data_IF_044736727830
#
_entry.id   IF_044736727830
#
_cell.length_a   1.000
_cell.length_b   1.000
_cell.length_c   1.000
_cell.angle_alpha   90.00
_cell.angle_beta   90.00
_cell.angle_gamma   90.00
#
_symmetry.space_group_name_H-M   'P 1'
#
loop_
_entity.id
_entity.type
_entity.pdbx_description
1 polymer ?
#
# COMPACT_ATOMS: atom_id res chain seq x y z
N UNK A 1 10.28 -4.60 -28.45
CA UNK A 1 10.55 -4.86 -27.06
C UNK A 1 9.00 -5.92 -26.65
N UNK A 2 9.27 -6.69 -26.09
CA UNK A 2 8.12 -7.61 -25.61
C UNK A 2 6.64 -6.62 -24.71
N UNK A 3 5.60 -7.00 -25.23
CA UNK A 3 4.51 -6.23 -24.69
C UNK A 3 4.78 -6.63 -23.05
N UNK A 4 3.99 -5.65 -22.38
CA UNK A 4 3.69 -5.64 -20.80
C UNK A 4 2.54 -5.39 -20.84
N UNK A 5 2.39 -6.66 -19.92
CA UNK A 5 1.02 -7.12 -19.39
C UNK A 5 1.04 -6.68 -17.51
N UNK A 6 0.23 -5.66 -17.35
CA UNK A 6 -0.18 -5.37 -15.98
C UNK A 6 -1.47 -6.26 -15.28
N UNK A 7 -1.44 -6.88 -14.33
CA UNK A 7 -2.61 -7.66 -14.01
C UNK A 7 -2.66 -7.00 -12.93
N UNK A 8 -3.76 -6.58 -11.99
CA UNK A 8 -4.25 -6.20 -10.62
C UNK A 8 -5.32 -6.19 -10.59
N UNK A 9 -5.75 -6.69 -9.06
CA UNK A 9 -7.63 -6.75 -8.57
C UNK A 9 -8.30 -5.85 -9.37
N UNK A 10 -8.05 -4.32 -9.17
CA UNK A 10 -8.96 -3.59 -10.09
C UNK A 10 -8.05 -2.52 -11.10
N UNK A 11 -8.82 -2.14 -12.09
CA UNK A 11 -8.43 -1.68 -12.97
C UNK A 11 -9.00 0.02 -13.21
N UNK A 12 -7.93 0.99 -13.05
CA UNK A 12 -8.22 1.84 -12.74
C UNK A 12 -8.23 2.49 -14.47
N UNK A 13 -9.34 2.73 -15.09
CA UNK A 13 -9.80 2.62 -16.01
C UNK A 13 -9.78 4.12 -16.58
N UNK A 14 -8.46 4.68 -17.10
CA UNK A 14 -9.05 6.82 -17.62
C UNK A 14 -10.41 7.09 -18.18
N UNK A 15 -10.90 7.67 -17.22
CA UNK A 15 -11.91 8.53 -17.65
C UNK A 15 -11.67 10.29 -17.98
N UNK A 16 -12.16 10.40 -18.94
CA UNK A 16 -11.77 11.58 -20.12
C UNK A 16 -11.38 13.22 -19.44
N UNK A 17 -11.99 12.99 -18.31
CA UNK A 17 -11.46 14.41 -17.49
C UNK A 17 -10.94 13.88 -15.81
N UNK A 18 -10.48 12.14 -15.90
CA UNK A 18 -10.30 12.49 -13.84
C UNK A 18 -8.74 11.79 -14.21
N UNK A 19 -7.45 12.38 -13.61
CA UNK A 19 -6.42 11.73 -13.58
C UNK A 19 -6.32 10.33 -12.87
N UNK A 20 -5.93 9.57 -13.46
CA UNK A 20 -5.74 7.75 -12.75
C UNK A 20 -5.48 7.97 -11.04
N UNK A 21 -6.73 7.36 -10.45
CA UNK A 21 -6.83 7.40 -9.31
C UNK A 21 -6.23 6.16 -8.26
N UNK A 22 -5.25 5.90 -7.97
CA UNK A 22 -4.81 5.05 -7.22
C UNK A 22 -3.59 4.79 -6.79
N UNK A 23 -3.12 4.27 -5.74
CA UNK A 23 -1.79 4.57 -5.87
C UNK A 23 -0.72 3.12 -6.75
N UNK A 24 -1.39 2.50 -7.48
CA UNK A 24 -0.47 1.16 -7.66
C UNK A 24 -0.88 1.81 -9.47
N UNK A 25 -1.64 2.65 -9.87
CA UNK A 25 -1.34 3.59 -10.95
C UNK A 25 -0.65 4.84 -11.15
N UNK A 26 -0.44 5.30 -9.87
CA UNK A 26 0.65 6.48 -9.86
C UNK A 26 2.32 5.91 -10.30
N UNK A 27 2.16 5.16 -9.56
CA UNK A 27 3.60 4.04 -9.36
C UNK A 27 3.66 3.52 -10.77
N UNK A 28 2.86 2.88 -11.28
CA UNK A 28 3.59 2.19 -12.15
C UNK A 28 3.01 2.87 -13.85
N UNK A 29 2.80 4.40 -13.69
CA UNK A 29 2.75 4.72 -14.86
C UNK A 29 3.72 5.20 -16.10
N UNK A 30 5.45 4.73 -15.43
CA UNK A 30 5.91 4.56 -16.73
C UNK A 30 5.81 3.60 -17.71
N UNK A 31 5.35 2.48 -17.34
CA UNK A 31 4.84 1.25 -18.03
C UNK A 31 4.01 1.60 -18.60
N UNK A 32 3.16 2.52 -18.79
CA UNK A 32 1.66 2.57 -19.30
C UNK A 32 2.10 3.06 -20.78
N UNK A 33 3.25 2.88 -21.64
CA UNK A 33 3.12 2.98 -22.92
C UNK A 33 2.34 2.64 -23.94
N UNK A 34 2.48 3.03 -25.47
CA UNK A 34 1.65 2.25 -26.21
C UNK A 34 2.35 0.71 -26.61
N UNK A 35 1.04 0.46 -26.48
CA UNK A 35 1.14 -1.06 -26.56
C UNK A 35 1.05 -1.77 -25.15
N UNK A 36 1.00 -1.19 -24.61
CA UNK A 36 0.84 -2.30 -22.58
C UNK A 36 -0.70 -2.48 -22.53
N UNK A 37 -0.70 -3.94 -21.96
CA UNK A 37 -2.15 -4.12 -21.59
C UNK A 37 -2.27 -4.26 -19.74
N UNK A 38 -3.17 -3.66 -19.71
CA UNK A 38 -3.60 -3.53 -18.23
C UNK A 38 -4.94 -4.28 -17.93
N UNK A 39 -4.68 -5.55 -17.18
CA UNK A 39 -5.92 -6.28 -16.94
C UNK A 39 -6.39 -6.65 -15.73
N UNK A 40 -7.89 -6.85 -15.56
CA UNK A 40 -8.11 -7.43 -13.84
C UNK A 40 -9.89 -6.97 -13.61
N UNK A 41 -10.15 -6.65 -12.78
CA UNK A 41 -11.49 -6.28 -12.46
C UNK A 41 -11.65 -4.83 -12.82
N UNK A 42 -12.79 -4.45 -13.18
CA UNK A 42 -13.75 -3.03 -13.58
C UNK A 42 -14.24 -2.37 -12.51
N UNK A 43 -14.39 -3.34 -11.49
CA UNK A 43 -15.41 -2.23 -10.37
C UNK A 43 -16.20 -2.32 -9.89
N UNK A 44 -17.35 -2.94 -11.02
CA UNK A 44 -18.32 -2.90 -11.42
C UNK A 44 -18.82 -4.63 -10.94
N UNK A 45 -20.23 -4.62 -9.91
CA UNK A 45 -20.58 -6.43 -10.12
C UNK A 45 -22.43 -6.39 -11.26
N UNK A 46 -22.25 -7.40 -11.62
CA UNK A 46 -22.80 -7.91 -12.62
C UNK A 46 -23.92 -9.10 -11.96
N UNK A 47 -25.14 -9.08 -12.45
CA UNK A 47 -25.75 -10.58 -12.47
C UNK A 47 -25.06 -11.51 -12.97
N UNK A 48 -25.07 -10.95 -14.15
CA UNK A 48 -24.58 -12.25 -15.48
C UNK A 48 -23.23 -11.85 -16.14
N UNK A 49 -22.16 -11.76 -15.42
CA UNK A 49 -21.04 -11.14 -16.19
C UNK A 49 -20.37 -11.63 -17.45
N UNK A 50 -19.61 -11.01 -18.39
CA UNK A 50 -19.72 -11.38 -20.00
C UNK A 50 -18.78 -12.17 -19.53
N UNK A 51 -18.21 -13.44 -20.29
CA UNK A 51 -17.44 -14.20 -20.09
C UNK A 51 -16.21 -13.69 -20.68
N UNK A 52 -16.29 -12.53 -21.82
CA UNK A 52 -15.43 -11.92 -22.32
C UNK A 52 -14.87 -10.68 -21.57
N UNK A 53 -13.56 -10.21 -21.94
CA UNK A 53 -13.36 -8.80 -21.13
C UNK A 53 -13.90 -8.02 -22.12
N UNK A 54 -14.09 -6.32 -21.45
CA UNK A 54 -14.41 -5.37 -22.23
C UNK A 54 -12.72 -4.53 -22.38
N UNK A 55 -12.95 -4.39 -23.36
CA UNK A 55 -11.96 -3.66 -23.61
C UNK A 55 -11.96 -1.65 -23.80
N UNK A 56 -11.01 -0.91 -23.78
CA UNK A 56 -10.89 0.06 -23.73
C UNK A 56 -9.65 0.76 -24.16
N UNK A 57 -9.29 1.38 -25.11
CA UNK A 57 -8.02 1.79 -25.33
C UNK A 57 -8.31 3.29 -24.89
N UNK A 58 -7.11 3.84 -24.30
CA UNK A 58 -6.39 4.96 -24.07
C UNK A 58 -4.93 5.41 -23.82
N UNK A 59 -4.53 6.07 -24.78
CA UNK A 59 -3.61 6.68 -24.90
C UNK A 59 -2.84 5.71 -25.57
N UNK A 60 -3.38 5.04 -26.08
CA UNK A 60 -2.30 3.83 -27.12
C UNK A 60 -2.07 2.15 -26.03
N UNK A 61 -2.85 2.31 -24.55
CA UNK A 61 -2.94 1.54 -23.84
C UNK A 61 -3.85 0.70 -23.90
N UNK A 62 -4.25 -0.41 -23.73
CA UNK A 62 -5.25 -1.09 -23.96
C UNK A 62 -5.93 -1.71 -21.94
N UNK A 63 -6.74 -1.45 -22.00
CA UNK A 63 -7.29 -1.74 -20.45
C UNK A 63 -8.40 -2.85 -20.66
N UNK A 64 -7.92 -3.79 -20.39
CA UNK A 64 -9.44 -5.47 -20.09
C UNK A 64 -9.76 -5.74 -18.73
N UNK A 65 -11.17 -5.55 -18.94
CA UNK A 65 -11.69 -5.64 -17.63
C UNK A 65 -13.00 -6.54 -17.30
N UNK A 66 -13.11 -7.60 -16.32
CA UNK A 66 -14.31 -8.14 -16.30
C UNK A 66 -15.11 -7.51 -14.93
N UNK A 67 -16.18 -7.73 -15.25
CA UNK A 67 -17.33 -7.56 -14.05
C UNK A 67 -17.19 -9.10 -13.25
N UNK A 68 -17.68 -8.56 -12.15
CA UNK A 68 -17.73 -10.10 -10.92
C UNK A 68 -19.40 -10.20 -10.71
N UNK A 69 -19.79 -11.66 -10.32
CA UNK A 69 -21.04 -11.61 -9.89
C UNK A 69 -20.84 -11.15 -8.65
N UNK A 70 -22.12 -10.92 -7.63
CA UNK A 70 -21.33 -10.19 -6.52
C UNK A 70 -21.01 -12.03 -5.36
N UNK A 71 -21.78 -12.92 -5.47
CA UNK A 71 -21.08 -13.54 -4.72
C UNK A 71 -19.68 -14.57 -5.11
N UNK A 72 -19.14 -14.10 -6.04
CA UNK A 72 -18.04 -14.27 -6.75
C UNK A 72 -16.71 -13.07 -5.98
N UNK A 73 -17.40 -12.06 -5.96
CA UNK A 73 -17.13 -10.99 -5.52
C UNK A 73 -16.77 -11.07 -3.77
N UNK A 74 -17.95 -11.46 -3.29
CA UNK A 74 -17.83 -11.48 -2.07
C UNK A 74 -16.80 -12.88 -1.15
N UNK A 75 -16.77 -13.89 -2.42
CA UNK A 75 -15.83 -15.24 -2.05
C UNK A 75 -14.18 -14.66 -2.40
N UNK A 76 -13.87 -14.00 -3.10
CA UNK A 76 -12.73 -13.22 -3.62
C UNK A 76 -12.12 -12.53 -2.26
N UNK A 77 -13.27 -11.32 -2.65
CA UNK A 77 -12.55 -9.83 -1.81
C UNK A 77 -12.84 -9.69 -0.41
N UNK A 78 -14.46 -10.11 -0.15
CA UNK A 78 -14.35 -9.65 1.16
C UNK A 78 -14.13 -11.47 1.82
N UNK A 79 -14.07 -12.29 1.58
CA UNK A 79 -13.92 -13.92 2.04
C UNK A 79 -12.64 -13.80 2.40
N UNK A 80 -11.96 -14.85 1.28
CA UNK A 80 -10.65 -15.20 1.30
C UNK A 80 -9.33 -13.60 1.67
N UNK A 81 -9.35 -12.99 0.80
CA UNK A 81 -8.59 -12.23 0.43
C UNK A 81 -8.31 -11.09 1.43
N UNK A 82 -9.17 -10.06 1.94
CA UNK A 82 -9.17 -9.66 3.33
C UNK A 82 -10.09 -10.42 4.85
N UNK A 83 -10.53 -11.10 4.89
CA UNK A 83 -11.46 -12.11 5.73
C UNK A 83 -9.92 -12.65 6.54
N UNK A 84 -9.01 -13.54 5.22
CA UNK A 84 -7.89 -14.88 5.48
C UNK A 84 -6.58 -13.65 5.29
N UNK A 85 -6.11 -13.62 4.04
CA UNK A 85 -5.06 -13.28 3.78
C UNK A 85 -4.57 -11.88 4.44
N UNK A 86 -5.33 -10.96 4.64
CA UNK A 86 -5.29 -9.60 4.78
C UNK A 86 -4.76 -9.51 6.75
N UNK A 87 -5.69 -10.11 6.70
CA UNK A 87 -5.35 -10.21 8.70
C UNK A 87 -3.76 -11.01 9.04
N UNK A 88 -3.70 -12.12 8.25
CA UNK A 88 -2.96 -12.58 8.47
C UNK A 88 -1.38 -12.17 8.52
N UNK A 89 -1.20 -11.58 6.95
CA UNK A 89 -0.35 -10.72 6.27
C UNK A 89 0.38 -9.24 7.22
N UNK A 90 -0.64 -9.00 8.09
CA UNK A 90 -0.87 -7.83 8.92
C UNK A 90 -0.41 -8.29 10.29
N UNK A 91 -0.04 -9.67 10.46
CA UNK A 91 0.03 -10.66 12.14
C UNK A 91 -1.12 -10.15 12.88
N UNK A 92 -1.95 -9.97 12.26
CA UNK A 92 -3.71 -9.93 12.60
C UNK A 92 -4.31 -11.19 12.97
N UNK A 93 -3.51 -12.34 13.59
CA UNK A 93 -4.20 -13.63 13.32
C UNK A 93 -5.65 -13.21 14.20
N UNK A 94 -5.94 -13.07 15.05
CA UNK A 94 -7.07 -13.08 16.27
C UNK A 94 -8.36 -12.15 14.93
N UNK A 95 -8.11 -11.80 13.75
CA UNK A 95 -9.16 -11.29 12.80
C UNK A 95 -9.38 -12.21 11.65
N UNK A 96 -8.36 -13.21 11.77
CA UNK A 96 -8.52 -14.46 10.46
C UNK A 96 -9.86 -14.78 10.72
N UNK A 97 -10.43 -14.81 9.58
CA UNK A 97 -11.54 -15.55 9.22
C UNK A 97 -11.64 -16.69 8.20
N UNK A 98 -11.33 -18.14 7.88
CA UNK A 98 -11.50 -18.56 7.19
C UNK A 98 -12.38 -19.88 7.23
N UNK A 99 -12.76 -19.54 5.62
CA UNK A 99 -13.80 -20.52 5.22
C UNK A 99 -13.82 -21.00 3.91
N UNK A 100 -13.91 -22.36 3.56
CA UNK A 100 -13.41 -23.42 2.45
C UNK A 100 -14.58 -22.78 1.70
N UNK A 101 -15.34 -22.32 1.50
CA UNK A 101 -15.95 -21.58 0.61
C UNK A 101 -15.39 -20.71 -0.16
N UNK A 102 -14.75 -19.81 0.88
CA UNK A 102 -14.36 -18.44 0.10
C UNK A 102 -13.27 -18.60 -0.14
N UNK A 103 -12.01 -19.36 0.07
CA UNK A 103 -11.02 -20.34 -0.51
C UNK A 103 -11.30 -20.59 -2.08
N UNK A 104 -12.70 -21.82 -2.24
CA UNK A 104 -12.71 -22.16 -3.31
C UNK A 104 -13.30 -20.75 -4.57
N UNK A 105 -13.94 -20.11 -3.96
CA UNK A 105 -14.12 -19.05 -4.61
C UNK A 105 -13.38 -17.97 -5.05
N UNK A 106 -12.08 -17.94 -4.22
CA UNK A 106 -10.69 -17.28 -4.59
C UNK A 106 -10.24 -17.71 -5.62
N UNK A 107 -10.15 -19.32 -5.79
CA UNK A 107 -9.67 -20.11 -6.89
C UNK A 107 -10.46 -19.81 -8.09
N UNK A 108 -11.74 -19.75 -7.96
CA UNK A 108 -12.73 -19.81 -9.04
C UNK A 108 -12.52 -18.05 -9.89
N UNK A 109 -12.00 -17.51 -8.90
CA UNK A 109 -12.43 -15.79 -9.64
C UNK A 109 -10.66 -16.13 -10.56
N UNK A 110 -9.97 -16.45 -9.37
CA UNK A 110 -8.29 -16.63 -10.14
C UNK A 110 -8.44 -16.93 -11.20
N UNK A 111 -8.98 -18.51 -11.81
CA UNK A 111 -9.41 -19.39 -12.88
C UNK A 111 -9.60 -18.51 -13.81
N UNK A 112 -11.50 -17.98 -13.51
CA UNK A 112 -11.73 -17.12 -14.84
C UNK A 112 -10.61 -15.79 -15.03
N UNK A 113 -9.81 -14.94 -14.01
CA UNK A 113 -9.05 -13.86 -14.62
C UNK A 113 -7.81 -14.85 -15.58
N UNK A 114 -7.20 -16.10 -14.81
CA UNK A 114 -6.41 -16.70 -16.02
C UNK A 114 -6.55 -17.25 -17.30
N UNK A 115 -7.94 -17.24 -17.01
CA UNK A 115 -8.73 -17.93 -18.41
C UNK A 115 -8.84 -16.76 -19.82
N UNK A 116 -9.04 -15.72 -19.01
CA UNK A 116 -9.60 -14.61 -20.05
C UNK A 116 -8.23 -14.17 -20.00
N UNK A 117 -7.15 -13.84 -19.46
CA UNK A 117 -6.09 -13.30 -19.53
C UNK A 117 -5.17 -13.67 -20.87
N UNK A 118 -5.53 -15.24 -20.41
CA UNK A 118 -4.41 -16.38 -22.00
C UNK A 118 -5.10 -16.40 -23.09
N UNK A 119 -5.94 -15.76 -23.13
CA UNK A 119 -6.59 -15.61 -24.65
C UNK A 119 -6.45 -14.26 -25.33
N UNK A 120 -5.87 -13.55 -24.42
CA UNK A 120 -5.27 -12.09 -24.91
C UNK A 120 -3.60 -12.19 -24.87
N UNK A 121 -2.93 -13.32 -24.27
CA UNK A 121 -1.59 -13.49 -24.32
C UNK A 121 -1.16 -13.72 -25.52
N UNK A 122 0.45 -12.72 -25.85
CA UNK A 122 1.14 -13.27 -27.10
C UNK A 122 2.21 -14.41 -26.36
N UNK A 123 2.81 -15.00 -27.03
CA UNK A 123 3.87 -15.59 -26.45
C UNK A 123 5.32 -14.94 -26.03
N UNK A 124 5.33 -14.00 -26.63
CA UNK A 124 6.83 -12.89 -26.07
C UNK A 124 6.17 -12.01 -24.71
N UNK A 125 5.01 -12.25 -24.44
CA UNK A 125 4.50 -10.72 -23.28
C UNK A 125 5.29 -11.06 -22.53
N UNK A 126 5.52 -10.16 -21.26
CA UNK A 126 6.17 -10.51 -19.90
C UNK A 126 4.78 -9.72 -19.11
N UNK A 127 4.33 -11.04 -18.65
CA UNK A 127 2.94 -10.66 -17.34
C UNK A 127 3.84 -10.00 -15.79
N UNK A 128 3.25 -8.73 -15.29
CA UNK A 128 3.50 -8.56 -13.99
C UNK A 128 2.44 -8.29 -13.16
N UNK A 129 2.06 -9.58 -12.05
CA UNK A 129 0.87 -9.45 -11.70
C UNK A 129 0.93 -8.88 -10.38
N UNK A 130 0.04 -8.18 -9.39
CA UNK A 130 0.02 -7.54 -8.09
C UNK A 130 -0.78 -7.67 -7.84
N UNK A 131 -0.18 -7.95 -6.39
CA UNK A 131 -0.98 -7.88 -5.00
C UNK A 131 -1.38 -9.02 -4.54
N UNK A 132 -2.22 -9.56 -3.06
CA UNK A 132 -2.27 -10.70 -2.43
C UNK A 132 -3.31 -11.16 -3.12
N UNK A 133 -4.25 -10.48 -3.99
CA UNK A 133 -5.68 -10.71 -4.42
C UNK A 133 -5.58 -12.53 -5.74
N UNK A 134 -4.26 -12.11 -6.30
CA UNK A 134 -3.65 -12.90 -7.73
C UNK A 134 -2.49 -13.90 -7.47
N UNK A 135 -2.12 -14.25 -5.90
CA UNK A 135 -1.52 -15.55 -5.43
C UNK A 135 -1.62 -16.38 -6.30
N UNK A 136 -2.64 -17.19 -7.24
CA UNK A 136 -2.84 -18.65 -7.73
C UNK A 136 -2.41 -18.09 -9.28
N UNK A 137 -2.56 -16.94 -9.97
CA UNK A 137 -2.45 -16.64 -11.63
C UNK A 137 -1.55 -17.23 -12.30
N UNK A 138 -0.55 -17.03 -11.40
CA UNK A 138 0.70 -17.45 -12.40
C UNK A 138 0.79 -18.89 -12.48
N UNK A 139 0.65 -19.53 -11.11
CA UNK A 139 0.05 -21.15 -11.54
C UNK A 139 -0.51 -21.70 -12.44
N UNK A 140 -1.85 -21.10 -12.31
CA UNK A 140 -2.79 -20.68 -13.37
C UNK A 140 -2.52 -20.88 -14.99
N UNK A 141 -1.94 -19.59 -15.18
CA UNK A 141 -1.43 -19.14 -16.22
C UNK A 141 -0.14 -20.51 -16.75
N UNK A 142 0.84 -20.67 -16.17
CA UNK A 142 1.37 -21.60 -16.45
C UNK A 142 1.14 -23.29 -16.67
N UNK A 143 -0.20 -23.31 -16.16
CA UNK A 143 -1.16 -24.74 -16.17
C UNK A 143 -1.93 -24.72 -17.36
N UNK A 144 -2.47 -23.26 -18.18
CA UNK A 144 -2.66 -22.92 -19.56
C UNK A 144 -1.52 -22.97 -20.88
N UNK A 145 -0.30 -23.40 -20.32
CA UNK A 145 0.82 -23.10 -21.40
C UNK A 145 1.31 -21.98 -22.17
N UNK A 146 1.38 -20.71 -20.63
CA UNK A 146 1.71 -19.99 -21.07
C UNK A 146 3.47 -20.00 -20.19
N UNK A 147 4.12 -19.63 -21.54
CA UNK A 147 5.58 -19.54 -21.20
C UNK A 147 5.99 -18.84 -20.95
N UNK A 148 5.91 -17.12 -21.63
CA UNK A 148 6.34 -16.20 -21.06
C UNK A 148 7.22 -15.84 -19.62
N UNK A 149 7.95 -14.83 -19.62
CA UNK A 149 8.10 -14.10 -17.90
C UNK A 149 6.86 -13.93 -17.26
N UNK A 150 6.91 -14.29 -16.00
CA UNK A 150 6.00 -14.07 -15.09
C UNK A 150 6.18 -13.42 -14.07
N UNK A 151 6.15 -12.42 -13.72
CA UNK A 151 6.57 -11.66 -12.42
C UNK A 151 5.19 -11.49 -11.39
N UNK A 152 5.45 -11.84 -10.04
CA UNK A 152 4.58 -11.04 -9.24
C UNK A 152 5.14 -9.60 -8.11
N UNK A 153 3.96 -9.15 -7.59
CA UNK A 153 4.85 -8.05 -6.40
C UNK A 153 4.02 -8.23 -5.59
N UNK A 154 4.07 -8.56 -4.13
CA UNK A 154 3.47 -7.85 -3.01
C UNK A 154 3.29 -6.68 -2.14
N UNK A 155 2.56 -6.04 -2.50
CA UNK A 155 2.38 -4.60 -1.55
C UNK A 155 2.14 -4.42 -0.62
N UNK A 156 1.47 -5.59 0.29
CA UNK A 156 1.59 -6.01 1.92
C UNK A 156 2.86 -6.40 2.35
N UNK A 157 2.88 -6.51 3.93
CA UNK A 157 3.71 -7.27 4.08
C UNK A 157 3.88 -8.51 3.72
N UNK A 158 4.81 -9.55 4.19
CA UNK A 158 4.59 -10.60 4.43
C UNK A 158 5.19 -11.40 5.79
N UNK A 159 4.64 -12.42 5.75
CA UNK A 159 5.35 -13.14 7.27
C UNK A 159 5.95 -14.19 7.16
N UNK A 160 6.63 -14.57 8.92
CA UNK A 160 7.26 -15.60 9.02
C UNK A 160 6.64 -17.10 8.86
N UNK A 161 7.13 -18.21 8.58
CA UNK A 161 6.18 -19.72 8.45
C UNK A 161 5.75 -19.73 9.47
N UNK A 162 5.68 -19.42 10.51
CA UNK A 162 5.08 -19.31 12.32
C UNK A 162 3.57 -19.28 11.77
N UNK A 163 3.47 -17.92 11.14
CA UNK A 163 2.70 -17.21 10.61
C UNK A 163 1.91 -17.40 9.82
N UNK A 164 2.68 -17.59 8.76
CA UNK A 164 1.83 -18.27 7.37
C UNK A 164 0.99 -19.81 7.93
N UNK A 165 1.64 -20.44 8.28
CA UNK A 165 1.44 -21.85 8.98
C UNK A 165 -0.45 -21.76 9.27
N UNK A 166 -0.84 -20.64 9.76
CA UNK A 166 -1.92 -20.08 10.42
C UNK A 166 -3.34 -20.35 9.43
N UNK A 167 -2.58 -19.90 8.34
CA UNK A 167 -3.77 -20.59 7.17
C UNK A 167 -3.99 -21.83 6.62
N UNK A 168 -4.90 -22.60 6.81
CA UNK A 168 -5.39 -23.82 6.31
C UNK A 168 -4.50 -24.83 5.18
N UNK A 169 -4.17 -23.38 4.32
CA UNK A 169 -4.09 -23.58 2.57
C UNK A 169 -2.78 -22.72 2.32
N UNK A 170 -2.27 -22.52 3.18
CA UNK A 170 -0.67 -21.88 3.12
C UNK A 170 0.63 -22.57 2.12
N UNK A 171 0.53 -24.18 1.90
CA UNK A 171 0.96 -24.65 1.20
C UNK A 171 0.71 -24.32 -0.38
N UNK A 172 -0.82 -24.59 -0.12
CA UNK A 172 -0.84 -24.40 -2.03
C UNK A 172 -0.67 -22.73 -2.31
N UNK A 173 -0.77 -21.65 -1.40
CA UNK A 173 -0.65 -20.37 -1.50
C UNK A 173 1.16 -20.01 -1.70
N UNK A 174 1.51 -21.09 -1.10
CA UNK A 174 3.38 -21.04 -1.60
C UNK A 174 3.41 -21.57 -2.82
N UNK A 175 2.88 -22.61 -3.14
CA UNK A 175 2.99 -23.44 -4.49
C UNK A 175 2.60 -22.24 -5.42
N UNK A 176 1.37 -21.68 -5.34
CA UNK A 176 1.51 -20.57 -6.25
C UNK A 176 1.97 -19.21 -6.22
N UNK A 177 2.68 -19.14 -5.22
CA UNK A 177 3.77 -17.99 -5.71
C UNK A 177 5.06 -18.56 -6.12
N UNK A 178 5.72 -19.85 -5.68
CA UNK A 178 6.66 -20.44 -6.59
C UNK A 178 6.28 -21.17 -7.70
N UNK A 179 5.17 -20.44 -8.33
CA UNK A 179 4.86 -20.57 -10.30
C UNK A 179 5.49 -19.75 -10.49
N UNK A 180 5.73 -18.04 -10.21
CA UNK A 180 6.14 -17.19 -11.10
C UNK A 180 7.80 -16.96 -11.22
N UNK A 181 8.31 -16.41 -11.89
CA UNK A 181 9.67 -16.61 -12.53
C UNK A 181 10.44 -15.59 -11.25
N UNK A 182 9.82 -14.13 -11.21
CA UNK A 182 9.86 -13.50 -10.36
C UNK A 182 9.28 -13.11 -9.18
N UNK A 183 9.54 -13.08 -8.04
CA UNK A 183 8.50 -12.24 -6.73
C UNK A 183 9.50 -11.66 -6.17
N UNK A 184 8.67 -10.39 -6.09
CA UNK A 184 8.93 -9.12 -5.54
C UNK A 184 8.35 -8.45 -3.71
N UNK A 185 8.75 -8.17 -3.46
CA UNK A 185 8.89 -8.05 -1.88
C UNK A 185 9.13 -6.23 -1.33
N UNK A 186 8.29 -5.54 -0.65
CA UNK A 186 8.63 -4.15 -0.52
C UNK A 186 9.80 -3.84 0.89
N UNK A 187 10.76 -5.15 1.76
CA UNK A 187 11.52 -5.36 2.63
C UNK A 187 12.23 -7.08 2.27
N UNK A 188 13.39 -6.72 2.67
CA UNK A 188 14.23 -7.82 2.63
C UNK A 188 13.79 -8.69 3.66
N UNK A 189 13.50 -8.38 4.71
CA UNK A 189 12.45 -8.92 5.86
C UNK A 189 11.57 -10.04 5.11
N UNK A 190 10.75 -9.20 4.00
CA UNK A 190 9.50 -9.70 3.83
C UNK A 190 9.65 -11.00 2.76
N UNK A 191 11.25 -10.12 1.82
CA UNK A 191 11.84 -11.42 0.97
C UNK A 191 12.24 -12.65 1.56
N UNK A 192 12.81 -12.31 2.69
CA UNK A 192 13.49 -13.83 3.54
C UNK A 192 12.88 -15.00 3.89
N UNK A 193 11.58 -13.86 4.71
CA UNK A 193 10.28 -14.80 5.46
C UNK A 193 9.97 -15.91 4.26
N UNK A 194 9.94 -14.78 3.10
CA UNK A 194 8.95 -15.82 1.76
C UNK A 194 9.96 -16.86 1.46
N UNK A 195 11.68 -16.59 1.35
CA UNK A 195 12.53 -17.81 1.12
C UNK A 195 12.17 -19.00 1.98
N UNK A 196 12.21 -18.47 3.52
CA UNK A 196 11.84 -19.35 5.01
C UNK A 196 10.88 -20.06 4.51
N UNK A 197 9.79 -19.32 4.20
CA UNK A 197 8.15 -20.00 3.81
C UNK A 197 8.73 -21.88 2.78
N UNK A 198 9.06 -21.06 1.80
CA UNK A 198 9.14 -22.11 0.50
C UNK A 198 9.98 -22.96 1.10
N UNK A 199 10.90 -22.71 1.71
CA UNK A 199 12.15 -23.70 1.88
C UNK A 199 11.10 -25.03 3.15
N UNK A 200 10.79 -24.30 4.21
CA UNK A 200 10.13 -24.63 4.94
C UNK A 200 8.94 -25.75 4.60
N UNK A 201 7.97 -25.27 3.91
CA UNK A 201 6.80 -25.37 3.57
C UNK A 201 6.98 -26.38 2.53
N UNK A 202 7.73 -26.01 1.31
CA UNK A 202 7.35 -26.76 0.20
C UNK A 202 9.15 -27.57 -0.07
N UNK A 203 10.30 -27.54 0.41
CA UNK A 203 11.32 -28.10 0.58
C UNK A 203 12.10 -27.49 -0.25
N UNK A 204 11.65 -25.99 -0.74
CA UNK A 204 12.71 -25.46 -1.55
C UNK A 204 13.65 -25.61 -1.28
N UNK A 205 15.48 -25.65 -2.41
CA UNK A 205 16.84 -25.35 -2.09
C UNK A 205 16.41 -23.67 -2.59
N UNK A 206 17.67 -23.14 -1.10
CA UNK A 206 17.53 -21.17 -1.29
C UNK A 206 18.71 -21.26 -1.09
N UNK A 207 19.37 -20.36 -2.31
CA UNK A 207 20.58 -19.59 -2.50
C UNK A 207 20.65 -18.21 -2.71
N UNK A 208 20.91 -17.10 -1.22
CA UNK A 208 20.71 -15.76 -1.39
C UNK A 208 19.67 -15.55 -1.91
N UNK A 209 19.48 -14.87 -3.42
CA UNK A 209 17.65 -14.56 -3.87
C UNK A 209 17.51 -15.42 -4.35
N UNK A 210 17.94 -16.67 -4.86
CA UNK A 210 17.56 -17.72 -5.39
C UNK A 210 16.74 -19.11 -5.20
N UNK A 211 15.86 -19.46 -5.58
CA UNK A 211 14.93 -20.58 -5.29
C UNK A 211 15.07 -21.73 -6.27
N UNK A 212 15.23 -22.97 -5.82
CA UNK A 212 14.67 -24.12 -6.81
C UNK A 212 13.90 -25.30 -6.20
N UNK A 213 12.90 -25.20 -7.07
CA UNK A 213 11.86 -26.02 -6.78
C UNK A 213 11.43 -26.82 -7.84
N UNK A 214 11.28 -28.21 -7.83
CA UNK A 214 10.59 -29.27 -8.62
C UNK A 214 11.21 -29.07 -9.71
N UNK A 215 12.66 -28.35 -10.49
CA UNK A 215 13.36 -28.47 -11.74
C UNK A 215 13.42 -26.96 -12.03
N UNK A 216 12.29 -25.89 -11.12
CA UNK A 216 12.21 -24.45 -11.63
C UNK A 216 13.01 -24.09 -10.81
N UNK A 217 13.32 -22.95 -11.59
CA UNK A 217 14.20 -21.56 -10.62
C UNK A 217 13.15 -20.40 -10.59
N UNK A 218 13.16 -19.93 -9.09
CA UNK A 218 12.93 -18.38 -9.41
C UNK A 218 13.75 -17.84 -8.33
N UNK A 219 13.02 -16.16 -8.44
CA UNK A 219 14.22 -14.62 -7.88
C UNK A 219 13.19 -14.72 -6.86
N UNK A 220 13.50 -14.20 -5.83
CA UNK A 220 12.81 -13.48 -4.93
C UNK A 220 13.69 -12.52 -4.12
N UNK A 221 13.42 -11.44 -4.22
CA UNK A 221 14.27 -10.14 -3.73
C UNK A 221 13.08 -8.93 -3.51
N UNK A 222 14.07 -7.99 -2.62
CA UNK A 222 13.13 -6.78 -2.06
C UNK A 222 13.27 -5.75 -2.81
N UNK A 223 12.31 -5.33 -3.30
CA UNK A 223 12.07 -4.13 -4.72
C UNK A 223 11.48 -2.89 -3.97
N UNK A 224 11.72 -2.12 -3.04
CA UNK A 224 10.82 -0.88 -2.30
C UNK A 224 10.28 0.07 -3.24
N UNK A 225 8.62 0.17 -3.16
CA UNK A 225 7.87 1.23 -4.13
C UNK A 225 8.29 2.04 -3.65
N UNK A 226 8.29 3.05 -4.61
CA UNK A 226 8.75 4.66 -4.21
C UNK A 226 7.99 5.40 -4.86
N UNK A 227 7.60 6.64 -4.83
CA UNK A 227 6.71 7.82 -5.42
C UNK A 227 7.66 8.88 -6.73
N UNK A 228 6.77 9.28 -7.48
CA UNK A 228 6.93 10.36 -8.15
C UNK A 228 7.31 11.99 -7.20
N UNK A 229 8.22 11.31 -6.65
CA UNK A 229 8.65 12.70 -5.38
C UNK A 229 8.70 14.12 -6.04
N UNK A 230 9.62 14.25 -7.60
CA UNK A 230 9.88 15.49 -7.71
C UNK A 230 8.22 16.51 -8.06
N UNK A 231 7.68 15.80 -8.57
CA UNK A 231 6.22 16.00 -8.86
C UNK A 231 5.05 15.94 -7.91
N UNK A 232 5.14 15.43 -7.46
CA UNK A 232 4.82 15.37 -5.75
C UNK A 232 5.32 16.52 -5.11
N UNK A 233 6.47 17.28 -4.67
CA UNK A 233 7.04 18.43 -4.50
C UNK A 233 6.10 19.26 -4.86
N UNK A 234 6.58 19.76 -6.62
CA UNK A 234 5.88 20.67 -7.27
C UNK A 234 4.35 20.67 -6.97
N UNK A 235 3.20 19.63 -7.07
CA UNK A 235 2.25 19.81 -6.88
C UNK A 235 1.71 20.30 -5.18
N UNK A 236 2.22 19.61 -4.30
CA UNK A 236 2.51 20.78 -2.90
C UNK A 236 2.58 22.03 -3.08
N UNK A 237 3.81 22.64 -3.21
CA UNK A 237 4.25 23.68 -3.77
C UNK A 237 3.06 24.64 -4.57
N UNK A 238 2.02 24.69 -5.28
CA UNK A 238 1.24 24.96 -6.08
C UNK A 238 0.23 25.01 -4.90
N UNK A 239 -0.33 23.41 -4.34
CA UNK A 239 -1.30 23.38 -3.54
C UNK A 239 -1.68 24.10 -2.33
N UNK A 240 -0.56 24.78 -2.03
CA UNK A 240 -0.63 25.53 -0.77
C UNK A 240 -1.47 26.21 -1.26
N UNK A 241 -1.85 27.08 -2.47
CA UNK A 241 -2.31 28.19 -2.82
C UNK A 241 -4.12 27.59 -3.12
N UNK A 242 -4.54 26.36 -2.89
CA UNK A 242 -5.92 26.19 -3.03
C UNK A 242 -6.46 26.25 -1.95
N UNK A 243 -8.06 26.84 -2.11
CA UNK A 243 -8.42 27.62 -1.14
C UNK A 243 -9.21 26.04 -0.36
N UNK A 244 -9.47 25.48 -0.38
CA UNK A 244 -9.07 24.72 0.83
C UNK A 244 -8.13 24.12 1.65
N UNK A 245 -7.09 24.65 1.00
CA UNK A 245 -5.48 24.04 2.01
C UNK A 245 -5.88 25.53 2.98
N UNK A 246 -5.56 26.89 1.74
CA UNK A 246 -5.92 27.88 2.52
C UNK A 246 -7.06 28.05 3.62
N UNK A 247 -8.38 27.87 3.46
CA UNK A 247 -8.85 27.49 4.62
C UNK A 247 -8.85 27.09 5.59
N UNK A 248 -7.94 25.88 5.56
CA UNK A 248 -7.78 24.83 6.47
C UNK A 248 -6.66 25.65 7.17
N UNK A 249 -5.25 26.09 6.37
CA UNK A 249 -4.61 26.91 7.64
C UNK A 249 -5.36 28.17 8.12
N UNK A 250 -6.15 29.07 7.58
CA UNK A 250 -6.80 30.16 8.18
C UNK A 250 -7.54 29.51 9.49
N UNK A 251 -8.42 28.26 9.36
CA UNK A 251 -8.63 27.59 10.60
C UNK A 251 -7.90 26.88 11.89
N UNK A 252 -6.59 26.75 11.53
CA UNK A 252 -5.55 27.02 12.47
C UNK A 252 -5.10 27.86 13.68
N UNK A 253 -5.82 29.39 12.98
CA UNK A 253 -5.49 30.26 13.63
C UNK A 253 -3.48 30.32 14.64
N UNK A 254 -3.08 30.07 13.43
CA UNK A 254 -1.41 30.24 13.90
C UNK A 254 -0.59 28.90 14.59
N UNK A 255 -1.92 28.02 14.81
CA UNK A 255 -1.50 27.08 15.54
C UNK A 255 -0.81 25.78 14.39
N UNK A 256 -0.10 24.86 15.10
CA UNK A 256 0.97 23.49 14.37
C UNK A 256 -0.04 22.85 14.23
N UNK A 257 0.11 21.85 13.33
CA UNK A 257 -0.75 21.08 12.59
C UNK A 257 0.29 19.31 12.64
N UNK A 258 -1.05 18.25 13.32
CA UNK A 258 -0.41 17.17 13.00
C UNK A 258 -1.57 16.85 12.11
N UNK A 259 -0.72 16.02 11.01
CA UNK A 259 -1.92 14.94 10.35
C UNK A 259 -1.66 13.83 9.79
N UNK A 260 -3.08 13.08 10.00
CA UNK A 260 -2.58 11.17 9.32
C UNK A 260 -3.52 11.17 8.51
N UNK A 261 -3.33 10.28 7.50
CA UNK A 261 -3.66 10.21 6.73
C UNK A 261 -3.88 8.92 6.18
N UNK A 262 -4.89 7.80 6.13
CA UNK A 262 -4.81 6.84 6.11
C UNK A 262 -5.83 5.97 5.41
N UNK A 263 -5.89 4.80 5.36
CA UNK A 263 -7.55 4.03 5.07
C UNK A 263 -7.89 3.57 6.38
N UNK A 264 -9.56 3.63 6.65
CA UNK A 264 -10.00 3.53 7.82
C UNK A 264 -9.71 1.81 7.97
N UNK A 265 -8.63 1.17 8.26
CA UNK A 265 -8.04 -0.03 8.45
C UNK A 265 -7.70 -0.45 9.55
N UNK A 266 -7.76 -1.86 10.50
CA UNK A 266 -7.19 -1.63 11.36
C UNK A 266 -5.38 -2.40 11.67
N UNK A 267 -4.83 -2.46 10.51
CA UNK A 267 -3.16 -2.12 9.96
C UNK A 267 -2.39 -1.14 10.66
N UNK A 268 -3.72 0.56 10.46
CA UNK A 268 -3.29 1.83 10.48
C UNK A 268 -2.57 2.04 12.18
N UNK A 269 -3.03 1.26 12.53
CA UNK A 269 -2.94 2.04 14.54
C UNK A 269 -3.68 3.48 14.79
N UNK A 270 -5.15 3.51 14.12
CA UNK A 270 -5.25 4.53 14.75
C UNK A 270 -6.46 4.88 16.16
N UNK A 271 -6.19 3.66 16.77
CA UNK A 271 -6.66 3.84 17.77
C UNK A 271 -5.86 4.41 18.71
N UNK A 272 -4.43 3.35 18.46
CA UNK A 272 -3.52 4.08 19.24
C UNK A 272 -2.99 5.37 19.20
N UNK A 273 -3.01 5.58 17.69
CA UNK A 273 -2.58 7.24 17.49
C UNK A 273 -3.16 8.04 18.14
N UNK A 274 -4.78 8.00 17.98
CA UNK A 274 -5.87 9.03 18.71
C UNK A 274 -5.40 8.84 20.41
N UNK A 275 -5.08 7.85 21.29
CA UNK A 275 -4.56 7.65 22.32
C UNK A 275 -3.37 8.88 22.49
N UNK A 276 -2.58 8.03 21.88
CA UNK A 276 -0.91 9.03 22.12
C UNK A 276 -1.01 10.56 21.67
N UNK A 277 -2.29 11.26 20.96
CA UNK A 277 -2.77 12.41 20.76
C UNK A 277 -3.15 12.84 21.84
N UNK A 278 -4.18 12.35 22.96
CA UNK A 278 -4.58 12.30 24.06
C UNK A 278 -3.24 12.52 24.99
N UNK A 279 -2.56 11.93 24.91
CA UNK A 279 -1.70 11.71 26.34
C UNK A 279 -0.80 12.96 25.96
N UNK A 280 -0.04 13.35 24.64
CA UNK A 280 -0.07 14.38 24.18
C UNK A 280 -0.49 15.96 25.39
N UNK A 281 -1.59 15.42 24.80
CA UNK A 281 -2.00 17.11 25.60
C UNK A 281 -2.20 16.84 27.14
N UNK A 282 -2.22 15.28 28.10
CA UNK A 282 -2.48 15.04 29.25
C UNK A 282 -0.95 15.52 29.86
N UNK A 283 0.06 14.99 29.24
CA UNK A 283 1.51 14.90 29.45
C UNK A 283 2.57 16.30 28.98
N UNK A 284 1.63 17.27 28.23
CA UNK A 284 2.88 18.14 27.76
C UNK A 284 1.45 19.27 27.63
N UNK A 285 0.93 19.70 28.71
CA UNK A 285 -0.37 20.76 28.98
C UNK A 285 -0.03 22.09 27.59
N UNK A 286 1.26 22.45 27.89
CA UNK A 286 2.34 23.44 26.97
C UNK A 286 1.34 23.24 25.58
N UNK A 287 1.07 22.27 24.84
CA UNK A 287 0.31 22.23 23.88
C UNK A 287 -1.16 22.68 23.47
N UNK A 288 -1.76 22.39 24.70
CA UNK A 288 -2.93 22.23 24.87
C UNK A 288 -3.47 23.79 23.83
N UNK A 289 -3.65 23.91 23.05
CA UNK A 289 -4.61 24.89 22.39
C UNK A 289 -3.04 26.04 21.41
N UNK A 290 -2.18 24.92 21.06
CA UNK A 290 -1.09 25.41 20.06
C UNK A 290 -0.75 24.42 19.27
N UNK A 291 -1.87 23.32 18.66
CA UNK A 291 -1.87 22.02 17.74
C UNK A 291 -3.22 21.69 17.50
N UNK A 292 -3.74 21.35 16.50
CA UNK A 292 -4.66 20.79 16.13
C UNK A 292 -4.17 19.57 15.83
N UNK A 293 -4.81 17.99 15.69
CA UNK A 293 -4.75 17.02 14.91
C UNK A 293 -5.78 16.70 13.61
N UNK A 294 -5.40 16.50 12.76
CA UNK A 294 -6.01 16.40 11.34
C UNK A 294 -6.18 14.81 11.29
N UNK A 295 -6.94 13.60 11.13
CA UNK A 295 -6.95 12.72 10.66
C UNK A 295 -7.80 12.27 9.33
N UNK A 296 -7.08 12.06 8.35
CA UNK A 296 -8.02 11.87 7.32
C UNK A 296 -8.19 10.40 6.96
N UNK A 297 -9.23 10.05 6.91
CA UNK A 297 -9.84 8.74 7.01
C UNK A 297 -10.81 7.77 6.33
N UNK A 298 -10.68 7.48 4.79
CA UNK A 298 -11.66 7.22 3.93
C UNK A 298 -12.14 6.24 4.14
N UNK A 299 -13.48 5.95 4.62
CA UNK A 299 -13.91 4.44 4.79
C UNK A 299 -13.39 3.19 3.49
N UNK A 300 -13.18 2.10 3.98
CA UNK A 300 -13.06 1.00 3.18
C UNK A 300 -13.59 -0.13 3.57
N UNK A 301 -13.75 -1.20 3.13
CA UNK A 301 -14.19 -2.77 3.19
C UNK A 301 -15.51 -2.50 3.95
N UNK A 302 -16.33 -1.67 4.13
CA UNK A 302 -17.20 -1.46 4.92
C UNK A 302 -18.48 -2.65 5.61
N UNK A 303 -18.24 -4.07 4.67
CA UNK A 303 -18.73 -5.24 4.67
C UNK A 303 -18.06 -6.23 5.46
N UNK A 304 -17.04 -6.31 5.74
CA UNK A 304 -15.98 -6.32 7.17
C UNK A 304 -16.51 -6.01 8.29
N UNK A 305 -16.95 -7.30 8.97
CA UNK A 305 -17.09 -6.51 10.52
C UNK A 305 -16.09 -5.54 11.33
N UNK A 306 -14.74 -6.67 11.65
CA UNK A 306 -13.80 -5.59 11.77
C UNK A 306 -13.86 -4.16 11.91
N UNK A 307 -13.34 -3.68 10.41
CA UNK A 307 -14.00 -2.55 10.10
C UNK A 307 -15.07 -1.79 10.71
N UNK A 308 -16.37 -2.23 10.65
CA UNK A 308 -17.44 -1.60 11.35
C UNK A 308 -16.81 -1.33 13.22
N UNK A 309 -16.40 -2.24 13.78
CA UNK A 309 -15.92 -2.33 14.66
C UNK A 309 -14.49 -0.86 15.05
N UNK A 310 -13.62 -1.23 14.44
CA UNK A 310 -12.42 -0.29 14.13
C UNK A 310 -13.72 1.47 14.32
N UNK A 311 -14.95 1.65 13.41
CA UNK A 311 -15.07 2.94 13.06
C UNK A 311 -15.64 3.29 14.30
N UNK A 312 -16.23 2.47 15.39
CA UNK A 312 -17.09 2.53 16.26
C UNK A 312 -15.90 3.14 17.26
N UNK A 313 -14.72 2.54 17.45
CA UNK A 313 -14.01 2.57 18.60
C UNK A 313 -13.55 4.03 18.16
N UNK A 314 -13.02 4.51 17.02
CA UNK A 314 -12.26 6.04 16.37
C UNK A 314 -13.75 6.87 16.59
N UNK A 315 -14.56 6.91 16.51
CA UNK A 315 -15.88 7.64 16.90
C UNK A 315 -16.21 7.75 18.56
N UNK A 316 -15.77 7.22 19.27
CA UNK A 316 -15.75 7.08 20.56
C UNK A 316 -14.52 8.07 21.05
N UNK A 317 -13.18 7.27 20.48
CA UNK A 317 -12.27 7.83 21.03
C UNK A 317 -11.62 9.39 20.64
N UNK A 318 -12.58 9.93 19.24
CA UNK A 318 -12.95 11.14 19.18
C UNK A 318 -13.32 12.21 19.75
N UNK A 319 -14.64 11.58 20.54
CA UNK A 319 -15.73 11.94 21.03
C UNK A 319 -14.98 12.16 22.91
N UNK A 320 -14.48 11.06 23.19
CA UNK A 320 -13.98 11.52 24.60
C UNK A 320 -12.44 12.37 24.32
N UNK A 321 -11.90 12.41 23.51
CA UNK A 321 -10.73 13.84 23.52
C UNK A 321 -11.30 14.82 23.15
N UNK A 322 -11.72 15.32 22.23
CA UNK A 322 -12.81 16.68 22.44
C UNK A 322 -13.62 16.73 23.44
N UNK A 323 -14.51 15.79 24.15
CA UNK A 323 -14.88 16.29 25.13
C UNK A 323 -13.88 16.90 26.36
N UNK A 324 -12.65 16.24 26.39
CA UNK A 324 -11.96 16.60 27.54
C UNK A 324 -11.02 17.90 27.24
N UNK A 325 -10.58 17.74 26.01
CA UNK A 325 -9.81 19.08 25.95
C UNK A 325 -10.17 20.10 24.90
N UNK A 326 -11.54 20.23 24.25
CA UNK A 326 -12.14 21.37 23.17
C UNK A 326 -12.42 22.55 24.19
N UNK A 327 -12.21 23.64 23.77
CA UNK A 327 -12.38 24.90 23.90
C UNK A 327 -13.06 25.47 23.33
N UNK A 328 -13.85 26.99 23.42
CA UNK A 328 -14.66 27.18 22.86
C UNK A 328 -14.23 27.86 21.35
N UNK A 329 -13.05 27.89 21.35
CA UNK A 329 -11.84 28.80 19.84
C UNK A 329 -11.26 27.23 19.49
N UNK A 330 -11.20 25.96 19.73
CA UNK A 330 -10.27 25.17 20.16
C UNK A 330 -10.81 23.67 19.75
N UNK A 331 -10.90 23.28 18.61
CA UNK A 331 -11.42 21.44 18.76
C UNK A 331 -9.99 20.77 18.14
N UNK A 332 -9.50 20.22 19.13
CA UNK A 332 -8.40 19.35 19.10
C UNK A 332 -8.45 18.66 18.04
N UNK A 333 -9.15 17.53 17.85
CA UNK A 333 -8.66 16.31 17.27
C UNK A 333 -10.09 16.77 15.98
N UNK A 334 -9.79 16.97 14.35
CA UNK A 334 -10.40 16.96 13.65
C UNK A 334 -10.34 15.40 12.83
N UNK A 335 -11.97 14.87 12.98
CA UNK A 335 -11.52 13.30 12.08
C UNK A 335 -12.67 13.68 11.03
N UNK A 336 -11.98 13.05 9.61
CA UNK A 336 -12.91 13.17 8.61
C UNK A 336 -12.62 11.96 7.31
N UNK A 337 -13.80 11.15 7.56
CA UNK A 337 -14.54 9.68 6.89
C UNK A 337 -14.28 10.18 5.23
N UNK A 338 -14.15 11.30 4.56
CA UNK A 338 -13.88 11.47 3.22
C UNK A 338 -12.35 11.69 2.78
N UNK A 339 -13.21 10.85 1.53
CA UNK A 339 -11.42 11.18 0.53
C UNK A 339 -11.14 12.67 0.59
N UNK A 340 -9.94 12.94 0.19
CA UNK A 340 -9.23 13.63 -0.30
C UNK A 340 -8.54 13.78 -1.23
N UNK A 341 -8.95 14.99 -2.15
CA UNK A 341 -7.60 15.22 -3.36
C UNK A 341 -6.41 14.64 -3.11
N UNK A 342 -6.17 13.95 -3.95
CA UNK A 342 -4.50 14.26 -3.79
C UNK A 342 -3.84 15.19 -3.97
N UNK A 343 -3.51 16.28 -4.65
CA UNK A 343 -3.82 18.01 -4.45
C UNK A 343 -3.69 18.53 -3.44
N UNK A 344 -4.80 18.42 -3.19
CA UNK A 344 -5.31 18.78 -1.31
C UNK A 344 -4.76 18.39 -0.58
N UNK A 345 -4.12 16.78 -0.47
CA UNK A 345 -3.35 15.85 0.24
C UNK A 345 -2.04 16.86 0.61
N UNK A 346 -1.51 17.05 -0.64
CA UNK A 346 -0.05 17.54 -1.14
C UNK A 346 0.65 18.69 -0.31
N UNK A 347 -0.78 20.10 -0.19
CA UNK A 347 -1.28 21.16 0.16
C UNK A 347 -0.69 20.66 2.09
N UNK A 348 -1.78 20.19 2.00
CA UNK A 348 -2.13 19.95 3.59
C UNK A 348 -0.56 19.01 4.36
N UNK A 349 -0.35 17.97 3.71
CA UNK A 349 0.92 17.70 4.09
C UNK A 349 2.30 18.93 4.28
N UNK A 350 2.15 19.80 2.91
CA UNK A 350 2.68 21.26 3.43
C UNK A 350 3.19 21.91 4.51
N UNK A 351 1.74 22.16 4.84
CA UNK A 351 1.38 23.01 5.83
C UNK A 351 1.39 22.68 7.54
N UNK A 352 2.06 20.97 7.11
CA UNK A 352 1.82 20.06 8.57
C UNK A 352 2.80 19.74 9.25
N UNK A 353 3.06 20.65 10.42
CA UNK A 353 3.98 20.34 11.56
C UNK A 353 4.52 18.95 11.68
N UNK A 354 3.67 17.92 11.73
CA UNK A 354 3.83 16.72 12.19
C UNK A 354 3.44 15.67 10.91
N UNK A 355 4.16 14.87 10.90
CA UNK A 355 3.02 14.11 10.22
C UNK A 355 3.03 12.60 10.90
N UNK A 356 2.21 11.96 10.93
CA UNK A 356 1.53 10.97 11.89
C UNK A 356 1.41 9.75 10.77
N UNK A 357 2.70 8.85 11.15
CA UNK A 357 2.54 7.67 10.39
C UNK A 357 2.87 6.36 11.26
N UNK A 358 1.82 5.86 12.00
CA UNK A 358 2.05 5.28 12.83
C UNK A 358 1.37 3.72 12.86
N UNK A 359 1.63 2.78 11.73
CA UNK A 359 0.35 1.63 11.35
C UNK A 359 1.38 0.49 12.12
N UNK A 360 0.30 -0.01 12.63
CA UNK A 360 1.07 -1.64 13.46
C UNK A 360 1.78 -2.29 12.74
N UNK A 361 1.02 -2.49 11.09
CA UNK A 361 1.88 -3.22 10.42
C UNK A 361 1.70 -2.42 8.85
N UNK A 362 3.12 -2.27 8.32
CA UNK A 362 2.52 -1.51 6.55
C UNK A 362 3.52 -2.55 5.42
N UNK A 363 3.31 -2.66 4.52
CA UNK A 363 4.60 -3.55 3.72
C UNK A 363 5.58 -2.19 3.01
N UNK A 364 4.94 -1.21 3.19
CA UNK A 364 5.94 0.22 2.73
C UNK A 364 5.10 2.01 3.57
N UNK A 365 3.81 2.06 3.15
CA UNK A 365 3.55 3.35 3.63
C UNK A 365 4.22 4.40 2.40
N UNK A 366 3.33 4.67 1.53
CA UNK A 366 3.51 5.90 0.89
C UNK A 366 3.18 7.20 1.07
N UNK A 367 2.10 7.24 2.47
CA UNK A 367 1.98 8.51 2.92
C UNK A 367 3.15 8.98 3.61
N UNK A 368 4.00 8.37 4.13
CA UNK A 368 5.44 9.08 4.64
C UNK A 368 6.61 9.35 4.25
N UNK A 369 6.34 8.77 2.59
CA UNK A 369 6.91 9.60 1.10
C UNK A 369 6.40 11.16 0.72
N UNK A 370 5.64 10.82 0.65
CA UNK A 370 4.40 11.75 0.33
C UNK A 370 4.44 13.27 1.33
N UNK A 371 4.42 12.38 2.98
CA UNK A 371 4.61 13.83 3.35
C UNK A 371 5.96 14.14 3.30
N UNK A 372 7.35 13.63 3.12
CA UNK A 372 9.25 14.32 3.18
C UNK A 372 9.03 14.86 2.06
N UNK A 373 8.27 14.36 0.58
CA UNK A 373 8.10 15.31 -0.61
C UNK A 373 7.55 16.62 -0.65
N UNK A 374 6.37 16.55 0.53
CA UNK A 374 5.95 18.12 0.35
C UNK A 374 5.89 19.01 1.09
N UNK A 375 7.34 18.64 1.88
CA UNK A 375 7.73 19.45 3.13
C UNK A 375 8.38 20.81 2.19
N UNK A 376 8.32 22.25 2.46
CA UNK A 376 9.34 22.80 2.32
C UNK A 376 10.79 22.96 3.18
N UNK A 377 11.58 23.61 2.15
CA UNK A 377 12.90 23.40 2.64
C UNK A 377 13.20 24.26 3.50
N UNK A 378 13.25 25.65 4.01
CA UNK A 378 13.22 26.31 4.89
C UNK A 378 12.83 26.45 6.34
N UNK A 379 11.28 25.37 6.55
CA UNK A 379 10.49 25.08 7.70
C UNK A 379 9.72 23.53 7.61
N UNK A 380 10.23 22.67 7.56
CA UNK A 380 10.38 21.68 7.39
C UNK A 380 9.85 20.97 8.92
N UNK A 381 8.19 20.36 8.40
CA UNK A 381 7.45 19.38 9.50
C UNK A 381 8.14 18.37 9.82
N UNK A 382 8.16 17.60 10.95
CA UNK A 382 8.57 16.33 11.52
C UNK A 382 7.71 15.40 11.09
N UNK A 383 8.32 14.21 10.80
CA UNK A 383 7.75 12.52 10.40
C UNK A 383 8.07 12.11 11.52
N UNK A 384 7.17 11.75 12.49
CA UNK A 384 6.75 10.18 13.03
C UNK A 384 6.44 9.06 12.23
N UNK A 385 7.21 8.20 12.65
CA UNK A 385 7.13 6.84 11.66
C UNK A 385 7.15 5.86 12.51
N UNK A 386 6.15 4.48 12.02
CA UNK A 386 5.87 3.40 13.04
C UNK A 386 7.10 2.41 12.25
N UNK A 387 8.22 2.14 13.33
CA UNK A 387 8.81 0.90 13.28
C UNK A 387 8.65 -0.26 12.18
N UNK A 388 6.87 -0.17 12.08
CA UNK A 388 6.50 -1.55 11.46
C UNK A 388 6.08 -0.80 10.03
N UNK A 389 6.03 -0.08 9.37
CA UNK A 389 6.05 0.48 8.27
C UNK A 389 7.34 0.32 7.48
N UNK A 390 7.31 -0.43 5.97
CA UNK A 390 8.78 -0.46 5.64
C UNK A 390 9.50 0.66 5.12
N UNK A 391 8.22 1.97 4.72
CA UNK A 391 9.54 2.99 4.71
C UNK A 391 10.10 3.04 5.84
N UNK A 392 10.45 2.80 6.95
CA UNK A 392 11.09 2.63 8.19
C UNK A 392 12.76 2.10 7.73
N UNK A 393 12.45 1.51 7.00
CA UNK A 393 13.81 0.81 6.43
C UNK A 393 14.63 1.58 5.74
N UNK A 394 14.24 2.85 4.95
CA UNK A 394 14.51 3.49 4.29
C UNK A 394 14.65 5.23 5.09
N UNK A 395 13.67 5.64 5.69
CA UNK A 395 13.28 6.83 6.47
C UNK A 395 14.10 6.77 7.80
N UNK A 396 15.22 6.99 8.31
CA UNK A 396 15.79 5.77 9.49
C UNK A 396 16.14 7.82 10.37
N UNK A 397 15.87 8.64 9.68
CA UNK A 397 16.06 9.69 10.24
C UNK A 397 14.43 10.48 10.75
N UNK A 398 13.82 10.15 10.33
CA UNK A 398 12.32 10.19 11.30
C UNK A 398 11.98 10.12 12.62
N UNK A 399 11.48 10.57 13.19
CA UNK A 399 11.01 9.75 15.03
C UNK A 399 10.54 8.66 14.93
N UNK A 400 10.91 7.66 15.05
CA UNK A 400 10.43 6.41 14.62
C UNK A 400 10.38 5.83 15.78
N UNK A 401 8.92 5.33 16.03
CA UNK A 401 8.35 5.04 17.47
C UNK A 401 7.57 3.12 16.77
N UNK A 402 7.37 2.51 17.84
CA UNK A 402 6.91 1.43 18.56
C UNK A 402 5.50 1.81 19.00
N UNK A 403 4.43 1.73 17.96
CA UNK A 403 2.94 2.45 17.63
C UNK A 403 2.25 1.41 18.53
N UNK A 404 2.87 0.47 19.52
CA UNK A 404 2.17 -0.53 20.73
C UNK A 404 2.58 0.67 21.78
N UNK A 405 3.11 1.61 21.99
CA UNK A 405 3.32 2.35 22.92
C UNK A 405 2.95 3.85 22.73
N UNK A 406 1.73 3.93 22.99
CA UNK A 406 1.67 5.29 22.60
C UNK A 406 1.54 6.81 23.37
N UNK A 407 2.54 6.62 24.64
CA UNK A 407 3.33 7.13 25.28
C UNK A 407 4.38 7.75 24.51
N UNK A 408 5.44 6.54 23.68
CA UNK A 408 6.52 6.84 23.38
C UNK A 408 6.23 7.60 21.82
N UNK A 409 4.73 7.39 21.10
CA UNK A 409 4.02 8.36 20.27
C UNK A 409 4.05 9.79 20.84
N UNK A 410 3.52 10.14 21.87
CA UNK A 410 3.27 11.36 22.09
C UNK A 410 4.21 11.96 22.42
N UNK A 411 5.51 11.50 23.10
CA UNK A 411 6.89 11.66 23.61
C UNK A 411 7.81 12.55 22.42
N UNK A 412 7.31 11.76 21.03
CA UNK A 412 8.08 12.14 19.65
C UNK A 412 6.99 12.89 19.43
N UNK A 413 5.55 13.43 19.52
CA UNK A 413 4.97 14.47 19.19
C UNK A 413 5.74 15.68 19.73
N UNK A 414 5.80 15.64 21.46
CA UNK A 414 6.41 16.48 21.71
C UNK A 414 7.35 16.94 21.03
N UNK A 415 8.63 16.20 20.77
CA UNK A 415 10.30 16.36 20.51
C UNK A 415 10.06 17.45 18.91
N UNK A 416 9.00 16.95 18.24
CA UNK A 416 8.79 17.16 17.20
C UNK A 416 8.08 18.66 17.18
N UNK A 417 7.67 19.10 18.13
CA UNK A 417 7.02 20.29 18.25
C UNK A 417 8.10 21.38 18.96
N UNK A 418 8.84 20.90 19.30
CA UNK A 418 9.89 21.53 20.11
C UNK A 418 11.40 21.29 19.16
N UNK A 419 11.64 20.68 18.35
CA UNK A 419 12.96 20.42 17.32
C UNK A 419 13.02 21.23 16.83
N UNK A 420 14.33 22.62 17.37
CA UNK A 420 14.79 23.44 16.12
C UNK A 420 14.65 23.44 14.86
N UNK A 421 14.73 24.40 14.01
CA UNK A 421 14.08 23.92 12.42
C UNK A 421 15.80 23.89 11.88
N UNK A 422 16.82 24.00 12.65
CA UNK A 422 18.32 23.56 12.15
C UNK A 422 17.94 21.99 12.16
N UNK A 423 17.66 21.36 13.29
CA UNK A 423 17.77 19.67 13.32
C UNK A 423 16.35 19.26 12.06
N UNK A 424 15.59 20.01 12.32
CA UNK A 424 14.39 20.11 11.67
C UNK A 424 14.44 19.47 9.65
N UNK A 425 15.65 20.59 9.60
CA UNK A 425 16.59 20.86 7.90
C UNK A 425 17.31 19.49 8.05
N UNK A 426 17.80 19.45 8.58
CA UNK A 426 19.03 18.52 8.50
C UNK A 426 18.64 17.11 8.00
N UNK A 427 17.55 16.81 9.18
CA UNK A 427 16.90 15.34 9.29
C UNK A 427 15.62 15.38 7.91
N UNK A 428 15.35 16.01 7.39
CA UNK A 428 14.67 16.69 6.71
C UNK A 428 15.56 16.53 5.07
N UNK A 429 16.62 17.28 5.27
CA UNK A 429 17.56 17.21 3.64
C UNK A 429 17.63 15.09 3.74
N UNK A 430 18.42 15.09 4.99
CA UNK A 430 18.32 13.33 4.45
C UNK A 430 17.20 12.26 3.89
N UNK A 431 15.99 12.50 4.34
CA UNK A 431 14.63 12.30 4.42
C UNK A 431 14.09 12.53 2.49
N UNK A 432 14.66 13.26 2.10
CA UNK A 432 13.89 13.75 1.09
C UNK A 432 15.04 13.54 -0.29
N UNK A 433 16.54 13.28 0.22
CA UNK A 433 17.49 12.73 -0.43
C UNK A 433 17.39 10.94 -0.82
N UNK A 434 17.08 10.33 0.56
CA UNK A 434 16.78 9.23 -0.01
C UNK A 434 15.22 9.02 -0.61
N UNK A 435 13.96 9.55 -0.15
CA UNK A 435 12.57 9.71 -1.20
C UNK A 435 12.49 10.05 -2.70
N UNK A 436 13.78 10.86 -2.96
CA UNK A 436 13.86 11.41 -4.52
C UNK A 436 14.63 10.33 -4.55
N UNK A 437 15.75 9.60 -4.53
CA UNK A 437 16.31 8.29 -5.27
C UNK A 437 15.51 7.49 -5.52
N UNK A 438 14.85 6.68 -4.32
CA UNK A 438 14.01 5.45 -4.42
C UNK A 438 12.20 5.75 -5.39
N UNK A 439 12.75 6.17 -6.45
CA UNK A 439 11.47 6.72 -7.48
C UNK A 439 10.44 5.60 -7.54
N UNK A 440 9.35 5.72 -7.84
CA UNK A 440 8.48 4.44 -8.34
C UNK A 440 9.05 4.02 -10.21
N UNK A 441 9.98 4.96 -10.97
CA UNK A 441 10.23 4.79 -12.11
C UNK A 441 11.63 3.79 -11.64
N UNK A 442 12.30 3.65 -10.88
CA UNK A 442 13.55 3.32 -10.33
C UNK A 442 12.99 1.27 -10.00
N UNK A 443 11.62 1.26 -9.34
CA UNK A 443 11.02 0.31 -8.59
C UNK A 443 10.34 -0.54 -10.26
N UNK A 444 9.68 0.31 -11.00
CA UNK A 444 9.42 -0.47 -12.44
C UNK A 444 10.75 -1.11 -13.11
N UNK A 445 11.74 -0.43 -13.41
CA UNK A 445 13.19 -0.64 -14.07
C UNK A 445 13.61 -1.88 -13.61
N UNK A 446 13.95 -2.02 -12.15
CA UNK A 446 14.73 -2.84 -11.37
C UNK A 446 13.94 -3.83 -11.65
N UNK A 447 12.56 -4.11 -11.11
CA UNK A 447 11.67 -5.63 -11.40
C UNK A 447 11.84 -5.70 -12.86
N UNK A 448 11.85 -4.92 -13.82
CA UNK A 448 11.55 -5.16 -15.09
C UNK A 448 13.18 -5.73 -15.81
N UNK A 449 14.31 -5.25 -15.19
CA UNK A 449 15.10 -6.12 -15.29
C UNK A 449 15.52 -7.25 -14.85
N UNK A 450 14.50 -7.55 -13.88
CA UNK A 450 15.02 -9.00 -13.49
C UNK A 450 13.86 -9.78 -14.00
N UNK A 451 12.74 -9.39 -14.23
CA UNK A 451 11.80 -10.65 -15.42
C UNK A 451 13.12 -10.55 -16.50
N UNK A 452 13.51 -9.95 -17.29
CA UNK A 452 14.18 -10.16 -18.40
C UNK A 452 15.39 -10.75 -18.32
N UNK A 453 16.00 -11.17 -17.08
CA UNK A 453 17.02 -12.16 -16.83
C UNK A 453 16.26 -13.36 -16.82
N UNK A 454 15.50 -13.51 -16.48
CA UNK A 454 15.02 -14.79 -16.90
C UNK A 454 14.44 -15.10 -17.84
N UNK A 455 14.49 -14.56 -19.34
CA UNK A 455 13.99 -14.93 -20.61
C UNK A 455 15.42 -16.40 -20.76
N UNK A 456 14.60 -17.11 -21.63
CA UNK A 456 15.63 -18.10 -21.95
C UNK A 456 16.50 -17.26 -22.75
N UNK A 457 17.62 -17.30 -22.30
CA UNK A 457 18.62 -17.03 -23.47
C UNK A 457 18.60 -17.93 -24.46
N UNK A 458 18.66 -17.27 -26.00
CA UNK A 458 18.57 -18.19 -27.50
C UNK A 458 19.70 -19.05 -26.58
N UNK A 459 19.88 -20.35 -27.12
CA UNK A 459 20.78 -21.10 -27.23
C UNK A 459 21.18 -21.04 -28.66
N UNK A 460 22.41 -20.16 -28.82
CA UNK A 460 22.74 -19.89 -30.35
C UNK A 460 23.36 -21.49 -30.90
N UNK A 461 22.84 -21.77 -31.55
CA UNK A 461 22.90 -22.86 -32.47
C UNK A 461 24.46 -22.70 -32.59
#
# INVERSE_FOLDING_TARGET
>A
MARIVIVSNRVPIPKARVAVAGGLAVALRDLLVPGTLWFGWSGRLAADPAPQPALVEARGVTYATIDLAADAHRALYVGFANGALWPVLHFRLGLMHYRREDWLGYLAVNHTFASSLRQMLRADDTVWAHDYHLLPLGRLLRRQGFGGPLGFFLHVPFVPPSVLEAIPVARELMADLCAYDVVGFQTEEHARDFRDCAQRLLGAVVDGEWLWLNGRRLRAFADPIGIDARAFAGEAARAVHDKLVQRVADSLSGRALAIGVDRMDYSKGLPNRFEAYGRLLERHPAHRRRIHFLQICPRSREEVDAYRKLRVELDRLTGRINGRFSEFDWTPLRYSTRAAPRATLAGLYRIGRIGLVTPLRDGMNLVAKEFVAAQPDDDPGVLVLSRFAGAARELSEALIVNPFDPDAIADAMHAALTMPVEERRERQAVLKAKVFRTSAAAYCRRFMDALAAQAPRAVAA
#
